data_IF_840077919853
#
_entry.id   IF_840077919853
#
_cell.length_a   1.000
_cell.length_b   1.000
_cell.length_c   1.000
_cell.angle_alpha   90.00
_cell.angle_beta   90.00
_cell.angle_gamma   90.00
#
_symmetry.space_group_name_H-M   'P 1'
#
loop_
_entity.id
_entity.type
_entity.pdbx_description
1 polymer ?
#
# COMPACT_ATOMS: atom_id res chain seq x y z
N UNK A 1 -1.80 15.13 -7.55
CA UNK A 1 -0.40 14.71 -7.64
C UNK A 1 0.36 15.08 -6.43
N UNK A 2 1.04 14.79 -6.01
CA UNK A 2 2.01 14.66 -4.59
C UNK A 2 3.21 15.65 -4.97
N UNK A 3 3.79 16.00 -4.03
CA UNK A 3 4.94 17.17 -4.41
C UNK A 3 6.32 16.53 -4.15
N UNK A 4 6.76 15.98 -5.43
CA UNK A 4 7.87 15.08 -5.20
C UNK A 4 9.51 15.79 -4.32
N UNK A 5 9.33 17.15 -3.86
CA UNK A 5 10.14 18.03 -3.15
C UNK A 5 9.90 17.63 -1.28
N UNK A 6 8.79 17.25 -1.02
CA UNK A 6 8.13 17.40 0.39
C UNK A 6 8.43 15.53 0.51
N UNK A 7 8.73 15.82 2.01
CA UNK A 7 9.08 14.74 2.77
C UNK A 7 7.18 13.83 2.42
N UNK A 8 7.61 12.52 1.97
CA UNK A 8 6.62 11.58 1.51
C UNK A 8 6.73 10.07 2.43
N UNK A 9 5.60 9.47 2.53
CA UNK A 9 5.82 8.12 3.22
C UNK A 9 5.19 7.00 2.00
N UNK A 10 6.11 5.99 2.15
CA UNK A 10 6.05 4.86 1.13
C UNK A 10 5.15 3.91 2.10
N UNK A 11 4.44 3.20 1.18
CA UNK A 11 3.56 1.91 1.53
C UNK A 11 3.66 0.59 0.75
N UNK A 12 4.43 0.05 0.78
CA UNK A 12 5.01 -1.26 -0.31
C UNK A 12 3.97 -2.69 0.39
N UNK A 13 3.52 -3.13 -0.92
CA UNK A 13 2.56 -4.08 -0.62
C UNK A 13 2.15 -4.66 -2.34
N UNK A 14 1.26 -5.90 -2.39
CA UNK A 14 0.89 -6.79 -3.07
C UNK A 14 -0.30 -6.30 -3.66
N UNK A 15 -1.21 -5.69 -2.56
CA UNK A 15 -2.68 -5.25 -2.93
C UNK A 15 -3.84 -6.39 -3.18
N UNK A 16 -3.74 -7.57 -2.37
CA UNK A 16 -4.26 -8.22 -3.40
C UNK A 16 -5.52 -9.12 -3.15
N UNK A 17 -6.73 -8.63 -2.81
CA UNK A 17 -6.86 -7.28 -3.53
C UNK A 17 -6.20 -5.75 -2.03
N UNK A 18 -6.26 -4.69 -2.55
CA UNK A 18 -6.51 -3.54 -1.76
C UNK A 18 -7.62 -3.55 -0.89
N UNK A 19 -7.39 -4.03 0.74
CA UNK A 19 -8.87 -4.06 1.46
C UNK A 19 -8.88 -2.82 2.28
N UNK A 20 -9.65 -3.36 3.59
CA UNK A 20 -9.99 -1.99 4.16
C UNK A 20 -8.59 -2.00 5.77
N UNK A 21 -8.02 -3.02 5.69
CA UNK A 21 -6.41 -2.91 6.81
C UNK A 21 -5.83 -2.17 5.91
N UNK A 22 -5.75 -2.20 4.61
CA UNK A 22 -4.40 -1.22 3.90
C UNK A 22 -5.13 -0.07 3.71
N UNK A 23 -6.38 0.57 3.59
CA UNK A 23 -6.89 1.79 4.17
C UNK A 23 -6.56 1.97 5.10
N UNK A 24 -7.00 1.52 6.49
CA UNK A 24 -6.69 2.23 7.68
C UNK A 24 -5.06 2.73 7.49
N UNK A 25 -3.93 1.55 7.28
CA UNK A 25 -2.83 1.58 7.29
C UNK A 25 -2.47 2.41 6.26
N UNK A 26 -3.09 3.03 5.08
CA UNK A 26 -2.89 4.51 4.49
C UNK A 26 -3.47 5.85 5.35
N UNK A 27 -4.16 5.17 5.85
CA UNK A 27 -4.39 6.76 6.52
C UNK A 27 -3.74 7.21 7.76
N UNK A 28 -3.19 6.29 8.70
CA UNK A 28 -2.00 6.61 9.43
C UNK A 28 -0.81 6.80 8.62
N UNK A 29 -0.38 5.90 7.62
CA UNK A 29 0.63 6.83 7.02
C UNK A 29 0.74 7.90 6.58
N UNK A 30 -0.36 8.47 5.71
CA UNK A 30 -0.75 9.83 5.86
C UNK A 30 0.00 10.67 7.09
N UNK A 31 -0.86 10.23 7.92
CA UNK A 31 -0.89 11.05 8.96
C UNK A 31 0.90 11.65 9.41
N UNK A 32 1.66 10.55 8.65
CA UNK A 32 2.93 10.92 8.57
C UNK A 32 4.06 12.11 8.35
N UNK A 33 3.34 12.11 7.05
CA UNK A 33 4.09 13.37 6.39
C UNK A 33 3.12 14.38 5.51
N UNK A 34 1.92 13.63 5.50
CA UNK A 34 0.47 14.78 4.76
C UNK A 34 0.87 13.81 3.21
N UNK A 35 1.39 13.22 2.50
CA UNK A 35 1.70 12.33 1.29
C UNK A 35 1.95 11.36 1.18
N UNK A 36 1.77 9.82 0.73
CA UNK A 36 1.80 8.97 0.30
C UNK A 36 2.11 8.12 -1.30
N UNK A 37 3.50 7.31 -0.78
CA UNK A 37 3.38 6.93 -2.71
C UNK A 37 3.47 5.27 -1.92
N UNK A 38 1.94 4.86 -3.03
CA UNK A 38 1.98 4.00 -2.60
C UNK A 38 2.77 2.69 -3.72
N UNK A 39 3.70 2.00 -3.49
CA UNK A 39 4.42 1.13 -4.43
C UNK A 39 3.57 -0.31 -4.39
N UNK A 40 3.09 -0.88 -5.65
CA UNK A 40 3.27 -2.25 -5.92
C UNK A 40 3.56 -2.84 -6.49
N UNK A 41 4.16 -4.01 -5.54
CA UNK A 41 4.87 -4.68 -5.68
C UNK A 41 4.14 -5.63 -6.99
N UNK A 42 5.00 -6.33 -8.34
CA UNK A 42 4.60 -6.44 -9.09
C UNK A 42 4.48 -8.53 -8.92
N UNK A 43 3.77 -9.24 -8.49
CA UNK A 43 4.22 -10.71 -8.38
C UNK A 43 3.42 -11.56 -9.15
N UNK A 44 3.73 -12.66 -9.41
CA UNK A 44 3.22 -14.21 -9.86
C UNK A 44 2.47 -14.79 -9.26
N UNK A 45 1.81 -15.71 -9.48
CA UNK A 45 1.16 -16.67 -9.13
C UNK A 45 0.41 -16.96 -8.60
N UNK A 46 -0.72 -18.19 -8.35
CA UNK A 46 -1.96 -18.16 -7.44
C UNK A 46 -2.55 -17.86 -6.60
N UNK A 47 -1.69 -16.89 -5.78
CA UNK A 47 -2.30 -15.73 -4.80
C UNK A 47 -1.61 -14.35 -5.13
N UNK A 48 -1.68 -13.94 -6.30
CA UNK A 48 -1.51 -12.91 -6.96
C UNK A 48 -2.24 -12.29 -8.45
N UNK A 49 -3.91 -12.99 -8.19
CA UNK A 49 -4.49 -12.97 -9.23
C UNK A 49 -5.02 -11.70 -10.25
N UNK A 50 -4.58 -10.60 -9.71
CA UNK A 50 -4.86 -9.31 -9.82
C UNK A 50 -3.61 -8.17 -10.55
N UNK A 51 -3.86 -8.42 -12.07
CA UNK A 51 -2.56 -7.71 -12.74
C UNK A 51 -2.73 -6.11 -11.98
N UNK A 52 -1.17 -5.45 -11.90
CA UNK A 52 -1.06 -3.72 -11.70
C UNK A 52 -1.89 -3.23 -12.27
N UNK A 53 -2.98 -2.96 -12.90
CA UNK A 53 -3.70 -1.99 -13.91
C UNK A 53 -5.30 -2.06 -12.92
N UNK A 54 -5.67 -3.58 -12.37
CA UNK A 54 -6.53 -3.92 -11.91
C UNK A 54 -6.26 -3.34 -10.16
N UNK A 55 -5.08 -3.70 -9.24
CA UNK A 55 -4.65 -3.51 -8.24
C UNK A 55 -5.08 -1.73 -8.20
N UNK A 56 -4.57 -0.85 -9.38
CA UNK A 56 -4.58 0.28 -9.18
C UNK A 56 -6.17 1.03 -9.28
N UNK A 57 -6.72 0.69 -10.14
CA UNK A 57 -8.43 1.17 -10.30
C UNK A 57 -8.67 0.92 -8.71
N UNK A 58 -8.47 -0.21 -8.13
CA UNK A 58 -8.94 -0.39 -6.94
C UNK A 58 -8.87 0.52 -5.86
N UNK A 59 -7.40 0.72 -5.55
CA UNK A 59 -7.05 1.67 -4.83
C UNK A 59 -7.66 3.30 -5.01
N UNK A 60 -7.29 2.99 -6.43
CA UNK A 60 -7.98 5.05 -6.74
C UNK A 60 -9.56 5.19 -6.65
N UNK A 61 -10.25 3.74 -6.58
CA UNK A 61 -11.82 4.11 -5.98
C UNK A 61 -11.68 4.42 -4.73
N UNK A 62 -11.35 3.54 -3.86
CA UNK A 62 -11.14 3.36 -2.62
C UNK A 62 -10.40 4.83 -1.89
N UNK A 63 -9.45 4.90 -2.17
CA UNK A 63 -8.98 6.66 -1.84
C UNK A 63 -9.48 7.89 -2.77
N UNK A 64 -10.58 7.45 -3.34
CA UNK A 64 -10.87 8.70 -3.95
C UNK A 64 -11.13 10.44 -3.10
N UNK A 65 -11.26 10.18 -2.12
CA UNK A 65 -11.58 11.17 -1.06
C UNK A 65 -10.24 11.41 -0.55
N UNK A 66 -8.56 11.37 -1.06
CA UNK A 66 -7.47 11.59 -0.66
C UNK A 66 -6.68 11.95 -2.16
N UNK A 67 -7.65 12.20 -3.34
CA UNK A 67 -6.84 12.73 -4.09
C UNK A 67 -6.05 13.36 -4.50
N UNK A 68 -4.91 13.46 -4.67
CA UNK A 68 -3.72 14.64 -4.70
C UNK A 68 -2.92 14.35 -3.80
N UNK A 69 -3.12 13.32 -2.40
CA UNK A 69 -2.39 13.01 -1.53
C UNK A 69 -1.79 11.72 -1.50
N UNK A 70 -1.81 11.17 -2.27
CA UNK A 70 -0.70 9.92 -3.24
C UNK A 70 -0.80 9.53 -4.24
N UNK A 71 0.41 8.61 -4.82
CA UNK A 71 0.66 8.72 -5.82
C UNK A 71 0.74 6.79 -6.05
N UNK A 72 0.36 6.31 -6.92
CA UNK A 72 0.57 4.89 -7.48
C UNK A 72 1.69 4.26 -8.23
N UNK A 73 2.30 3.26 -7.68
CA UNK A 73 3.83 3.05 -8.51
C UNK A 73 3.99 1.67 -8.50
N UNK A 74 3.75 1.32 -9.92
CA UNK A 74 4.05 0.05 -10.12
C UNK A 74 5.63 -0.01 -9.90
N UNK A 75 6.36 -1.94 -8.52
CA UNK A 75 7.30 -1.90 -8.58
C UNK A 75 7.84 -3.29 -8.51
N UNK A 76 8.92 -4.10 -8.83
CA UNK A 76 9.85 -5.24 -9.00
C UNK A 76 9.22 -6.17 -7.79
N UNK A 77 9.39 -6.99 -7.55
CA UNK A 77 8.84 -7.97 -6.77
C UNK A 77 10.14 -7.99 -5.34
N UNK A 78 9.69 -6.32 -4.78
CA UNK A 78 11.01 -5.79 -3.62
C UNK A 78 10.64 -7.11 -2.32
N UNK A 79 11.51 -7.47 -2.20
CA UNK A 79 11.73 -8.32 -0.60
C UNK A 79 12.88 -7.68 0.11
N UNK A 80 13.29 -6.93 0.08
CA UNK A 80 14.93 -6.53 0.85
C UNK A 80 14.87 -4.72 0.56
N UNK A 81 14.34 -3.91 1.48
CA UNK A 81 14.62 -2.37 1.61
C UNK A 81 15.99 -2.58 2.42
N UNK A 82 16.94 -1.54 1.33
CA UNK A 82 18.41 -1.38 2.17
C UNK A 82 18.74 -0.16 1.57
N UNK A 83 19.75 0.44 2.92
CA UNK A 83 20.30 1.22 2.91
C UNK A 83 21.44 1.43 3.96
N UNK A 84 22.29 2.10 3.13
CA UNK A 84 23.78 2.67 3.56
C UNK A 84 24.05 3.40 4.63
N UNK A 85 23.61 4.41 4.97
CA UNK A 85 23.77 5.58 5.87
C UNK A 85 22.13 5.92 6.74
N UNK A 86 22.28 5.90 7.97
CA UNK A 86 21.14 6.34 8.79
C UNK A 86 20.97 7.97 8.87
N UNK A 87 20.35 8.41 7.21
CA UNK A 87 20.65 9.94 7.25
C UNK A 87 18.88 10.29 6.82
N UNK A 88 18.07 10.47 8.02
CA UNK A 88 17.04 10.70 7.85
C UNK A 88 15.74 9.77 7.58
N UNK A 89 15.89 8.82 7.14
CA UNK A 89 15.23 7.51 7.08
C UNK A 89 13.95 7.23 8.23
N UNK A 90 12.97 7.07 8.05
CA UNK A 90 12.36 6.90 9.54
C UNK A 90 11.91 5.26 8.80
N UNK A 91 12.24 4.40 9.56
CA UNK A 91 11.48 2.97 9.09
C UNK A 91 10.79 2.55 10.49
N UNK A 92 9.25 2.49 9.61
CA UNK A 92 8.13 2.74 10.77
C UNK A 92 7.31 1.27 10.56
N UNK A 93 7.07 0.02 11.60
CA UNK A 93 6.03 -0.73 11.65
C UNK A 93 4.97 0.01 12.30
N UNK A 94 3.73 0.43 11.47
CA UNK A 94 2.88 0.85 11.86
C UNK A 94 1.51 -0.07 12.47
N UNK A 95 1.14 0.18 13.78
CA UNK A 95 0.25 -1.16 14.25
C UNK A 95 -0.98 -0.74 14.46
N UNK A 96 -1.78 -1.21 14.11
CA UNK A 96 -3.60 -1.33 13.97
C UNK A 96 -4.07 -1.97 14.85
N UNK A 97 -5.27 -1.64 15.03
CA UNK A 97 -6.31 -2.80 15.93
C UNK A 97 -6.28 -3.91 16.05
N UNK A 98 -6.29 -5.00 17.03
CA UNK A 98 -6.16 -6.10 16.42
C UNK A 98 -7.57 -6.50 15.34
N UNK A 99 -8.70 -6.09 15.55
CA UNK A 99 -9.49 -6.25 14.36
C UNK A 99 -9.31 -6.58 13.30
N UNK A 100 -8.35 -4.99 13.05
CA UNK A 100 -7.98 -4.63 11.40
C UNK A 100 -6.86 -5.75 11.14
N UNK A 101 -5.65 -5.96 11.86
CA UNK A 101 -4.69 -6.57 11.61
C UNK A 101 -5.30 -8.34 11.11
N UNK A 102 -6.23 -8.71 11.56
CA UNK A 102 -6.72 -9.90 11.13
C UNK A 102 -6.90 -10.09 9.85
N UNK A 103 -7.59 -9.16 9.24
CA UNK A 103 -7.48 -8.76 7.91
C UNK A 103 -6.86 -9.89 6.78
N UNK A 104 -7.54 -10.81 5.94
CA UNK A 104 -6.30 -11.30 4.82
C UNK A 104 -6.98 -11.12 3.88
N UNK A 105 -5.98 -10.64 2.86
CA UNK A 105 -6.41 -10.77 1.40
C UNK A 105 -6.79 -12.08 0.94
N UNK A 106 -5.97 -13.27 0.81
CA UNK A 106 -6.42 -14.70 0.77
C UNK A 106 -7.91 -14.63 1.20
N UNK A 107 -8.16 -14.38 2.27
CA UNK A 107 -9.48 -14.38 2.74
C UNK A 107 -10.85 -13.83 2.15
N UNK A 108 -10.29 -12.36 1.76
CA UNK A 108 -11.48 -11.99 0.98
C UNK A 108 -11.35 -12.72 -0.10
N UNK A 109 -10.26 -12.62 -1.42
CA UNK A 109 -10.29 -12.82 -2.47
C UNK A 109 -11.26 -14.53 -2.23
N UNK A 110 -11.04 -15.31 -1.22
CA UNK A 110 -11.77 -16.63 -1.25
C UNK A 110 -13.57 -16.53 -0.71
N UNK A 111 -13.69 -15.54 -0.37
CA UNK A 111 -15.02 -15.07 -0.15
C UNK A 111 -15.35 -14.82 -1.50
N UNK A 112 -14.43 -14.03 -2.03
CA UNK A 112 -15.34 -13.51 -3.40
C UNK A 112 -15.54 -14.65 -4.75
N UNK A 113 -15.02 -15.41 -4.45
CA UNK A 113 -14.62 -16.33 -5.69
C UNK A 113 -15.79 -17.44 -5.37
N UNK A 114 -16.44 -17.41 -4.50
CA UNK A 114 -17.59 -18.00 -3.91
C UNK A 114 -19.13 -17.56 -4.02
#
# INVERSE_FOLDING_TARGET
>A
MINYKKPTAQMLGRFQPFHEGHFELFKKTLEKTGQVVIMVRDCDGKNNPYPFKTVRRKIIKRLREYRGMFEIIRVPNITNICYGRDVGYVIEKISLPEKIESISATEIRNKNDK
#
